data_IF_168635019047
#
_entry.id   IF_168635019047
#
_cell.length_a   1.000
_cell.length_b   1.000
_cell.length_c   1.000
_cell.angle_alpha   90.00
_cell.angle_beta   90.00
_cell.angle_gamma   90.00
#
_symmetry.space_group_name_H-M   'P 1'
#
loop_
_entity.id
_entity.type
_entity.pdbx_description
1 polymer ?
#
# COMPACT_ATOMS: atom_id res chain seq x y z
N UNK A 1 -3.21 3.74 19.10
CA UNK A 1 -3.76 2.83 18.60
C UNK A 1 -3.33 1.98 18.39
N UNK A 2 -3.01 0.79 18.54
CA UNK A 2 -2.41 -0.39 18.42
C UNK A 2 -2.79 -1.26 17.49
N UNK A 3 -3.62 -1.13 16.77
CA UNK A 3 -3.82 -2.35 15.33
C UNK A 3 -3.15 -1.86 14.73
N UNK A 4 -2.98 -0.60 13.79
CA UNK A 4 -2.03 0.17 12.26
C UNK A 4 -0.37 -0.39 13.17
N UNK A 5 -0.10 -0.56 14.54
CA UNK A 5 1.12 -0.54 14.51
C UNK A 5 1.44 -1.80 14.33
N UNK A 6 0.36 -2.98 15.01
CA UNK A 6 0.35 -4.48 14.56
C UNK A 6 0.43 -4.99 13.29
N UNK A 7 -0.27 -4.15 12.43
CA UNK A 7 -0.51 -4.31 10.27
C UNK A 7 1.10 -4.13 9.60
N UNK A 8 1.71 -2.89 10.43
CA UNK A 8 2.73 -2.37 10.09
C UNK A 8 3.97 -3.25 10.46
N UNK A 9 3.95 -3.91 11.86
CA UNK A 9 4.60 -4.70 12.36
C UNK A 9 4.48 -6.16 11.09
N UNK A 10 3.63 -6.65 11.07
CA UNK A 10 3.07 -7.94 10.37
C UNK A 10 3.65 -7.68 9.33
N UNK A 11 3.79 -6.85 8.38
CA UNK A 11 3.85 -6.85 7.11
C UNK A 11 5.49 -6.66 6.97
N UNK A 12 6.26 -5.96 8.23
CA UNK A 12 7.23 -5.13 7.75
C UNK A 12 8.46 -6.80 8.56
N UNK A 13 7.61 -7.53 9.45
CA UNK A 13 8.28 -9.03 9.65
C UNK A 13 8.43 -10.13 8.33
N UNK A 14 7.06 -10.06 7.47
CA UNK A 14 7.28 -11.09 6.63
C UNK A 14 7.95 -10.44 4.95
N UNK A 15 8.17 -9.08 4.90
CA UNK A 15 8.72 -8.21 3.94
C UNK A 15 9.46 -7.09 4.45
N UNK A 16 10.76 -7.33 5.46
CA UNK A 16 11.31 -6.45 5.71
C UNK A 16 11.66 -4.51 5.15
N UNK A 17 11.95 -4.88 3.83
CA UNK A 17 12.15 -3.76 2.28
C UNK A 17 10.81 -3.24 2.21
N UNK A 18 9.95 -3.68 2.79
CA UNK A 18 8.94 -3.14 2.59
C UNK A 18 8.36 -1.69 3.48
N UNK A 19 9.15 -1.95 5.10
CA UNK A 19 9.04 -1.11 5.94
C UNK A 19 9.42 0.41 5.70
N UNK A 20 10.15 0.91 5.19
CA UNK A 20 10.41 1.85 4.57
C UNK A 20 9.59 3.02 3.78
N UNK A 21 9.41 2.19 2.59
CA UNK A 21 8.18 1.97 1.74
C UNK A 21 7.13 2.93 2.42
N UNK A 22 6.57 2.91 3.28
CA UNK A 22 5.11 3.36 4.05
C UNK A 22 4.78 4.87 4.74
N UNK A 23 4.18 5.58 4.63
CA UNK A 23 4.10 6.55 4.96
C UNK A 23 4.63 6.57 6.18
N UNK A 24 5.79 8.18 6.45
CA UNK A 24 6.38 8.28 7.45
C UNK A 24 5.30 9.03 8.37
N UNK A 25 4.38 8.64 8.76
CA UNK A 25 3.53 9.26 9.92
C UNK A 25 3.96 10.16 10.94
N UNK A 26 4.70 9.68 11.72
CA UNK A 26 5.62 10.43 12.54
C UNK A 26 6.41 11.18 12.28
N UNK A 27 6.91 11.74 10.74
CA UNK A 27 7.50 13.33 10.70
C UNK A 27 6.60 14.01 10.18
N UNK A 28 5.29 13.54 9.39
CA UNK A 28 4.16 14.36 8.84
C UNK A 28 3.41 14.69 10.29
N UNK A 29 3.42 13.97 10.90
CA UNK A 29 3.40 14.79 12.43
C UNK A 29 4.00 15.57 13.13
N UNK A 30 4.79 15.51 13.25
CA UNK A 30 6.05 16.66 13.20
C UNK A 30 5.92 17.84 12.48
N UNK A 31 5.68 18.29 11.66
CA UNK A 31 5.20 19.08 10.70
C UNK A 31 3.70 19.46 10.84
N UNK A 32 2.90 18.62 10.91
CA UNK A 32 1.70 19.45 11.66
C UNK A 32 1.50 20.04 12.63
N UNK A 33 2.63 19.79 13.95
CA UNK A 33 2.65 20.64 15.10
C UNK A 33 3.40 21.76 15.14
N UNK A 34 4.23 21.96 14.07
CA UNK A 34 4.49 23.32 13.58
C UNK A 34 3.38 24.02 13.06
N UNK A 35 2.18 24.07 12.46
CA UNK A 35 1.28 24.34 11.93
C UNK A 35 0.60 25.37 13.23
N UNK A 36 0.23 25.06 14.47
CA UNK A 36 -0.14 25.88 15.25
C UNK A 36 0.80 27.05 15.98
N UNK A 37 2.22 26.65 15.86
CA UNK A 37 2.94 27.12 15.95
C UNK A 37 3.10 28.57 15.38
N UNK A 38 3.03 28.14 13.88
CA UNK A 38 3.67 29.31 13.13
C UNK A 38 2.19 30.10 13.34
N UNK A 39 0.83 29.94 13.03
CA UNK A 39 -0.37 30.56 13.17
C UNK A 39 0.17 31.91 14.16
N UNK A 40 0.22 31.64 15.37
CA UNK A 40 0.61 31.91 17.11
C UNK A 40 2.31 32.92 16.46
N UNK A 41 2.68 32.67 15.26
CA UNK A 41 3.96 33.56 14.95
C UNK A 41 3.39 34.02 13.80
N UNK A 42 2.75 34.24 12.98
CA UNK A 42 2.21 34.59 11.73
C UNK A 42 2.37 33.87 10.04
N UNK A 43 3.35 32.79 10.76
CA UNK A 43 4.24 32.14 9.69
C UNK A 43 3.37 30.94 8.85
N UNK A 44 2.06 30.99 9.18
CA UNK A 44 0.92 29.87 8.87
C UNK A 44 1.62 29.04 7.12
N UNK A 45 2.18 30.36 6.13
CA UNK A 45 1.92 29.82 4.54
C UNK A 45 2.92 28.83 4.55
N UNK A 46 4.02 29.30 5.10
CA UNK A 46 5.16 28.69 5.47
C UNK A 46 5.25 27.31 6.10
N UNK A 47 4.96 27.25 6.89
CA UNK A 47 4.61 25.84 7.33
C UNK A 47 3.80 24.43 7.01
N UNK A 48 2.48 25.29 6.26
CA UNK A 48 1.57 24.37 5.42
C UNK A 48 2.37 24.42 3.96
N UNK A 49 3.12 25.00 3.55
CA UNK A 49 4.14 25.00 2.46
C UNK A 49 4.99 23.64 2.67
N UNK A 50 5.50 23.55 3.87
CA UNK A 50 6.64 22.79 4.62
C UNK A 50 6.23 21.22 4.71
N UNK A 51 4.51 21.24 5.31
CA UNK A 51 3.68 20.13 5.34
C UNK A 51 3.00 19.53 4.05
N UNK A 52 2.99 20.18 3.41
CA UNK A 52 2.36 19.89 1.70
C UNK A 52 3.69 19.05 0.78
N UNK A 53 4.95 19.91 1.04
CA UNK A 53 5.85 19.61 0.11
C UNK A 53 6.33 17.81 0.93
N UNK A 54 6.56 17.38 2.38
CA UNK A 54 6.58 16.50 2.88
C UNK A 54 5.28 15.60 1.97
N UNK A 55 4.14 15.55 2.15
CA UNK A 55 2.89 14.77 1.71
C UNK A 55 3.21 14.70 0.64
N UNK A 56 3.26 15.49 -0.52
CA UNK A 56 3.77 14.85 -2.11
C UNK A 56 4.83 14.41 -1.63
N UNK A 57 5.72 14.60 -1.51
CA UNK A 57 7.14 13.05 -1.68
C UNK A 57 6.75 11.94 -0.67
N UNK A 58 6.19 12.00 0.08
CA UNK A 58 5.52 10.42 1.14
C UNK A 58 4.65 9.86 -0.09
N UNK A 59 3.55 10.90 -0.95
CA UNK A 59 2.66 9.91 -1.56
C UNK A 59 3.51 9.53 -3.29
N UNK A 60 4.12 9.99 -3.42
CA UNK A 60 4.99 9.93 -4.93
C UNK A 60 5.53 8.60 -4.06
N UNK A 61 6.30 8.56 -2.85
CA UNK A 61 7.18 7.06 -2.64
C UNK A 61 6.30 5.92 -2.51
N UNK A 62 5.22 6.26 -2.05
CA UNK A 62 4.09 5.21 -1.71
C UNK A 62 3.45 4.74 -3.62
N UNK A 63 3.38 5.70 -3.74
CA UNK A 63 2.90 5.39 -5.31
C UNK A 63 4.03 4.87 -6.50
N UNK A 64 4.76 4.87 -6.35
CA UNK A 64 6.15 4.49 -7.20
C UNK A 64 6.27 3.27 -6.48
N UNK A 65 6.37 2.90 -5.29
CA UNK A 65 6.40 1.21 -4.57
C UNK A 65 5.36 0.44 -5.18
N UNK A 66 4.06 1.11 -4.92
CA UNK A 66 2.72 0.51 -5.61
C UNK A 66 2.56 0.10 -6.85
N UNK A 67 3.06 0.59 -7.81
CA UNK A 67 2.81 0.57 -9.01
C UNK A 67 4.39 -0.30 -9.93
N UNK A 68 5.44 0.00 -9.22
CA UNK A 68 6.34 -0.85 -9.47
C UNK A 68 5.93 -2.47 -8.91
N UNK A 69 5.30 -2.43 -7.77
CA UNK A 69 4.78 -4.11 -7.62
C UNK A 69 3.68 -4.53 -8.35
N UNK A 70 2.51 -3.47 -8.58
CA UNK A 70 1.95 -4.16 -9.72
C UNK A 70 2.61 -4.44 -10.94
N UNK A 71 3.46 -3.76 -11.28
CA UNK A 71 3.98 -4.34 -12.53
C UNK A 71 4.53 -5.70 -12.76
N UNK A 72 5.91 -5.67 -10.95
CA UNK A 72 6.51 -6.69 -11.34
C UNK A 72 5.44 -8.30 -11.12
N UNK A 73 3.94 -7.73 -10.86
CA UNK A 73 3.56 -8.81 -9.86
C UNK A 73 2.46 -9.06 -11.66
N UNK A 74 2.43 -8.60 -12.49
CA UNK A 74 1.63 -8.90 -14.12
C UNK A 74 2.78 -10.04 -14.60
N UNK A 75 4.21 -9.49 -14.74
CA UNK A 75 5.09 -10.29 -15.50
C UNK A 75 5.34 -11.75 -14.35
N UNK A 76 5.45 -11.87 -13.16
CA UNK A 76 5.21 -12.75 -11.94
C UNK A 76 3.90 -13.66 -12.85
N UNK A 77 3.14 -13.38 -12.57
CA UNK A 77 1.66 -13.88 -13.04
C UNK A 77 1.64 -14.91 -14.45
N UNK A 78 2.35 -13.91 -15.48
CA UNK A 78 2.30 -14.13 -16.82
C UNK A 78 3.18 -15.59 -16.96
N UNK A 79 4.42 -16.00 -15.77
CA UNK A 79 5.29 -16.68 -15.86
C UNK A 79 5.00 -17.80 -14.88
N UNK A 80 4.10 -17.71 -13.96
CA UNK A 80 3.65 -18.59 -13.34
C UNK A 80 2.38 -19.44 -14.03
N UNK A 81 1.81 -18.67 -14.86
CA UNK A 81 0.78 -19.51 -16.05
C UNK A 81 1.38 -19.80 -17.16
N UNK A 82 2.74 -19.67 -17.35
CA UNK A 82 3.74 -20.58 -18.09
C UNK A 82 3.74 -22.07 -17.51
N UNK A 83 4.37 -21.90 -15.91
CA UNK A 83 5.52 -22.88 -15.67
C UNK A 83 3.78 -23.91 -15.58
N UNK A 84 2.36 -23.66 -15.08
CA UNK A 84 1.24 -24.19 -14.83
C UNK A 84 0.78 -24.73 -15.88
N UNK A 85 1.04 -24.68 -17.13
CA UNK A 85 1.01 -25.09 -18.45
C UNK A 85 1.64 -26.09 -18.88
N UNK A 86 2.88 -26.12 -18.66
CA UNK A 86 3.85 -27.01 -19.13
C UNK A 86 4.42 -28.10 -18.08
N UNK A 87 3.65 -28.50 -17.10
CA UNK A 87 4.08 -29.02 -16.26
C UNK A 87 4.48 -30.70 -16.59
N UNK A 88 5.34 -31.02 -16.80
CA UNK A 88 5.76 -32.60 -16.94
C UNK A 88 5.91 -33.75 -15.51
N UNK A 89 5.71 -33.30 -14.49
CA UNK A 89 5.72 -34.32 -13.34
C UNK A 89 4.84 -33.75 -12.11
N UNK A 90 4.31 -34.32 -11.14
CA UNK A 90 3.80 -34.30 -9.89
C UNK A 90 4.97 -33.09 -9.14
N UNK A 91 6.40 -33.60 -8.91
CA UNK A 91 7.27 -33.09 -8.17
C UNK A 91 7.34 -30.78 -8.77
N UNK A 92 7.58 -31.03 -10.28
CA UNK A 92 7.30 -29.47 -10.74
C UNK A 92 5.72 -29.10 -10.24
N UNK A 93 4.33 -29.79 -10.93
CA UNK A 93 3.33 -29.58 -10.05
C UNK A 93 3.45 -28.97 -8.46
N UNK A 94 3.68 -29.67 -7.80
CA UNK A 94 4.07 -29.08 -6.16
C UNK A 94 4.69 -27.73 -6.03
N UNK A 95 6.14 -27.47 -6.54
CA UNK A 95 6.88 -26.61 -6.90
C UNK A 95 6.05 -25.62 -7.13
N UNK A 96 5.25 -25.34 -8.65
CA UNK A 96 4.49 -24.41 -9.13
C UNK A 96 3.34 -23.99 -7.80
N UNK A 97 2.65 -25.20 -7.32
CA UNK A 97 1.10 -24.66 -6.15
C UNK A 97 2.26 -23.90 -5.10
N UNK A 98 3.29 -24.07 -4.54
CA UNK A 98 3.90 -23.61 -3.41
C UNK A 98 4.19 -21.97 -4.27
N UNK A 99 4.53 -21.58 -5.47
CA UNK A 99 4.98 -20.39 -6.14
C UNK A 99 3.73 -19.78 -5.78
N UNK A 100 2.46 -20.27 -6.62
CA UNK A 100 1.49 -19.43 -6.98
C UNK A 100 1.14 -19.17 -5.33
N UNK A 101 0.96 -20.26 -4.21
CA UNK A 101 0.32 -19.92 -2.73
C UNK A 101 1.71 -18.45 -2.10
N UNK A 102 2.43 -18.54 -2.49
CA UNK A 102 3.36 -17.25 -1.84
C UNK A 102 3.12 -16.25 -2.39
N UNK A 103 3.15 -16.56 -3.86
CA UNK A 103 3.08 -15.01 -4.93
C UNK A 103 1.86 -14.60 -4.37
N UNK A 104 0.22 -15.42 -3.88
CA UNK A 104 -0.73 -14.70 -3.23
C UNK A 104 -0.44 -14.37 -2.54
N UNK A 105 0.18 -14.63 -1.55
CA UNK A 105 0.80 -14.45 0.04
C UNK A 105 1.17 -12.96 0.17
N UNK A 106 1.82 -12.62 -1.08
CA UNK A 106 2.61 -11.49 -1.26
C UNK A 106 1.54 -10.44 -1.40
N UNK A 107 0.74 -10.70 -2.86
CA UNK A 107 -0.10 -9.94 -3.13
C UNK A 107 -1.50 -9.44 -1.96
N UNK A 108 -1.57 -10.59 -1.05
CA UNK A 108 -2.26 -9.98 -0.06
C UNK A 108 -1.51 -9.37 1.25
N UNK A 109 -0.12 -9.16 1.11
CA UNK A 109 0.54 -7.97 1.66
C UNK A 109 0.63 -6.39 1.02
N UNK A 110 0.31 -6.59 0.08
CA UNK A 110 -0.03 -5.42 -0.63
C UNK A 110 -0.97 -4.84 -0.45
N UNK A 111 -2.50 -5.53 -0.54
CA UNK A 111 -3.65 -5.19 -0.07
C UNK A 111 -3.55 -4.40 1.60
N UNK A 112 -2.94 -4.68 2.23
CA UNK A 112 -2.71 -4.34 3.69
C UNK A 112 -1.91 -3.20 3.50
N UNK A 113 -1.04 -2.88 2.66
CA UNK A 113 -0.02 -2.07 2.69
C UNK A 113 -1.23 -0.46 1.79
N UNK A 114 -1.32 -0.95 1.37
CA UNK A 114 -2.36 0.05 0.47
C UNK A 114 -3.43 0.37 1.74
N UNK A 115 -4.29 -0.53 2.37
CA UNK A 115 -4.97 0.20 3.48
C UNK A 115 -4.37 0.48 4.76
N UNK A 116 -3.14 0.37 4.91
CA UNK A 116 -2.30 1.08 5.96
C UNK A 116 -2.49 2.42 6.13
N UNK A 117 -1.54 2.79 4.81
CA UNK A 117 -0.83 3.92 3.76
C UNK A 117 -2.16 4.71 3.70
N UNK A 118 -3.46 4.13 3.28
CA UNK A 118 -4.83 5.19 3.02
C UNK A 118 -5.18 5.31 4.56
N UNK A 119 -5.11 4.20 5.23
CA UNK A 119 -5.60 4.92 7.34
C UNK A 119 -4.34 6.13 7.49
N UNK A 120 -3.26 6.02 7.75
CA UNK A 120 -2.57 7.16 7.70
C UNK A 120 -2.69 8.66 7.09
N UNK A 121 -2.46 8.26 5.58
CA UNK A 121 -2.78 9.49 4.49
C UNK A 121 -4.05 10.27 5.51
N UNK A 122 -5.55 9.79 5.36
CA UNK A 122 -6.58 10.39 6.39
C UNK A 122 -6.64 10.74 7.37
N UNK A 123 -5.91 9.86 8.30
CA UNK A 123 -5.58 10.59 9.60
C UNK A 123 -4.25 11.62 9.43
N UNK A 124 -3.74 11.51 9.07
CA UNK A 124 -2.77 13.08 8.75
C UNK A 124 -3.06 14.11 8.28
N UNK A 125 -3.74 14.09 7.22
CA UNK A 125 -4.90 15.04 6.40
C UNK A 125 -5.80 15.73 7.40
N UNK A 126 -6.78 14.86 8.25
CA UNK A 126 -7.79 15.34 9.45
C UNK A 126 -7.01 15.54 10.27
N UNK A 127 -5.68 14.98 10.61
CA UNK A 127 -4.84 15.79 11.75
C UNK A 127 -4.41 17.40 11.53
N UNK A 128 -4.04 17.81 10.46
CA UNK A 128 -3.51 19.25 9.57
C UNK A 128 -4.87 20.16 9.52
N UNK A 129 -5.91 19.84 8.88
CA UNK A 129 -7.18 20.46 9.14
C UNK A 129 -7.48 20.73 10.05
N UNK A 130 -7.12 20.09 11.06
CA UNK A 130 -7.77 20.37 12.97
C UNK A 130 -6.99 21.50 13.37
N UNK A 131 -6.02 21.35 12.79
CA UNK A 131 -4.55 22.62 13.46
C UNK A 131 -4.60 23.62 12.89
N UNK A 132 -4.91 23.88 11.42
CA UNK A 132 -5.19 24.86 10.68
C UNK A 132 -6.23 25.61 11.07
N UNK A 133 -6.82 25.56 12.23
CA UNK A 133 -8.73 26.13 12.39
C UNK A 133 -9.45 25.51 12.02
N UNK A 134 -10.93 25.24 12.11
CA UNK A 134 -12.02 25.40 11.52
C UNK A 134 -12.26 25.82 10.47
N UNK A 135 -11.46 26.39 9.64
CA UNK A 135 -11.72 26.66 7.91
C UNK A 135 -12.35 25.79 7.62
N UNK A 136 -13.49 26.11 6.60
CA UNK A 136 -14.99 25.63 5.83
C UNK A 136 -13.56 24.88 4.72
N UNK A 137 -13.12 26.14 4.15
CA UNK A 137 -11.77 26.01 3.02
C UNK A 137 -10.89 24.53 3.39
N UNK A 138 -11.07 23.60 2.43
CA UNK A 138 -10.45 22.78 1.80
C UNK A 138 -9.50 23.19 1.85
N UNK A 139 -7.75 22.56 2.10
CA UNK A 139 -6.39 22.56 1.50
C UNK A 139 -6.09 22.41 0.18
N UNK A 140 -5.47 23.10 -0.37
CA UNK A 140 -5.33 22.83 -1.85
C UNK A 140 -4.71 21.29 -2.20
N UNK A 141 -4.62 20.73 -1.14
CA UNK A 141 -4.00 19.03 -2.00
C UNK A 141 -4.84 18.70 -1.92
N UNK A 142 -6.38 18.68 -1.05
CA UNK A 142 -7.22 17.74 -0.88
C UNK A 142 -7.92 16.67 -2.20
N UNK A 143 -8.29 17.58 -2.98
CA UNK A 143 -8.90 16.91 -4.16
C UNK A 143 -7.11 15.50 -4.56
N UNK A 144 -6.23 16.01 -4.60
CA UNK A 144 -5.17 14.79 -5.34
C UNK A 144 -5.02 14.11 -3.93
N UNK A 145 -5.35 14.23 -3.38
CA UNK A 145 -5.04 13.57 -1.81
C UNK A 145 -6.11 12.10 -2.17
N UNK A 146 -7.07 12.53 -2.64
CA UNK A 146 -8.42 11.44 -2.75
C UNK A 146 -8.23 10.55 -3.78
N UNK A 147 -7.14 10.86 -4.42
CA UNK A 147 -7.05 10.25 -6.00
C UNK A 147 -5.42 9.69 -5.70
N UNK A 148 -4.96 8.48 -5.43
CA UNK A 148 -3.86 7.79 -5.67
C UNK A 148 -3.55 6.68 -6.25
N UNK A 149 -2.95 6.19 -7.37
CA UNK A 149 -3.22 5.21 -7.36
C UNK A 149 -2.84 3.65 -6.89
N UNK A 150 -2.17 4.21 -5.80
CA UNK A 150 -2.11 2.91 -3.81
C UNK A 150 -3.41 2.60 -3.89
N UNK A 151 -4.77 3.34 -3.90
CA UNK A 151 -6.03 3.10 -3.89
C UNK A 151 -6.53 2.17 -4.31
N UNK A 152 -6.01 2.00 -6.09
CA UNK A 152 -6.78 1.40 -7.08
C UNK A 152 -6.38 -0.18 -7.13
N UNK A 153 -7.73 -1.34 -6.80
CA UNK A 153 -6.67 -2.83 -5.54
C UNK A 153 -7.92 -3.74 -7.15
N UNK A 154 -8.61 -2.93 -8.29
CA UNK A 154 -8.48 -4.00 -9.02
C UNK A 154 -8.07 -4.61 -9.71
N UNK A 155 -6.79 -4.39 -9.90
CA UNK A 155 -5.62 -5.18 -10.85
C UNK A 155 -5.35 -6.72 -9.82
N UNK A 156 -4.99 -6.13 -8.53
CA UNK A 156 -4.82 -7.49 -7.45
C UNK A 156 -5.82 -8.28 -7.29
N UNK A 157 -6.53 -7.92 -7.41
CA UNK A 157 -7.88 -8.86 -7.34
C UNK A 157 -8.19 -9.54 -8.33
N UNK A 158 -8.01 -9.36 -9.81
CA UNK A 158 -8.06 -9.83 -10.52
C UNK A 158 -6.35 -11.02 -10.64
N UNK A 159 -5.63 -10.36 -10.31
CA UNK A 159 -4.29 -11.31 -10.36
C UNK A 159 -4.64 -12.48 -9.00
N UNK A 160 -4.89 -12.23 -7.80
CA UNK A 160 -5.61 -13.01 -7.10
C UNK A 160 -6.51 -13.77 -7.61
N UNK A 161 -7.60 -13.62 -7.91
CA UNK A 161 -8.59 -14.24 -8.99
C UNK A 161 -7.83 -15.57 -9.50
N UNK A 162 -6.93 -14.65 -10.70
CA UNK A 162 -6.02 -16.08 -11.83
C UNK A 162 -5.67 -17.00 -10.89
N UNK A 163 -4.81 -16.47 -9.81
CA UNK A 163 -3.82 -17.12 -8.83
C UNK A 163 -4.68 -18.51 -8.62
N UNK A 164 -5.91 -18.29 -7.86
CA UNK A 164 -7.11 -18.83 -6.98
C UNK A 164 -7.60 -19.66 -8.21
N UNK A 165 -7.96 -19.38 -9.49
CA UNK A 165 -8.17 -20.53 -10.80
C UNK A 165 -7.24 -21.23 -10.84
N UNK A 166 -5.90 -21.01 -10.88
CA UNK A 166 -4.57 -21.68 -11.48
C UNK A 166 -4.43 -22.81 -10.54
N UNK A 167 -4.92 -22.78 -8.85
CA UNK A 167 -4.45 -23.43 -8.20
C UNK A 167 -5.97 -24.44 -7.87
N UNK A 168 -7.10 -24.05 -8.01
CA UNK A 168 -8.65 -25.29 -8.40
C UNK A 168 -7.98 -25.85 -9.48
N UNK A 169 -7.36 -25.47 -10.29
CA UNK A 169 -7.03 -26.54 -11.89
C UNK A 169 -6.15 -27.53 -11.54
N UNK A 170 -4.95 -27.06 -10.31
CA UNK A 170 -3.81 -27.94 -10.56
C UNK A 170 -4.17 -28.73 -9.23
N UNK A 171 -5.24 -28.61 -8.27
CA UNK A 171 -5.99 -29.55 -7.30
C UNK A 171 -5.92 -30.59 -7.54
N UNK A 172 -5.15 -31.73 -6.71
CA UNK A 172 -5.74 -33.00 -7.24
C UNK A 172 -7.87 -33.07 -6.95
N UNK A 173 -8.84 -33.82 -7.28
CA UNK A 173 -9.92 -34.19 -7.21
C UNK A 173 -9.95 -34.52 -5.70
N UNK A 174 -10.96 -33.50 -5.14
CA UNK A 174 -11.39 -34.08 -3.49
C UNK A 174 -11.70 -35.40 -3.15
N UNK A 175 -11.06 -36.66 -3.64
CA UNK A 175 -11.68 -38.18 -2.92
C UNK A 175 -12.43 -37.94 -1.63
N UNK A 176 -13.65 -38.29 -2.07
CA UNK A 176 -14.36 -38.62 -0.77
C UNK A 176 -14.37 -39.37 0.50
#
# INVERSE_FOLDING_TARGET
MHHGKKHRAEVAKSLPEWERMFIAYKELKKQVKLIRAGIDQGNLEAEDMGFTLLLDRELNKINTFYIDKEEDYIIRFRELEIMAQNLNGREEMLEVLKDILSFHAEMVMLLHYSVINFTGLMKIVKKHKKHRGASDESPPYMPRVLQQPFFSTDLLYNLIKGCEAILIRLSPPNDP
#
